data_IF_330635127174
#
_entry.id   IF_330635127174
#
_cell.length_a   1.000
_cell.length_b   1.000
_cell.length_c   1.000
_cell.angle_alpha   90.00
_cell.angle_beta   90.00
_cell.angle_gamma   90.00
#
_symmetry.space_group_name_H-M   'P 1'
#
loop_
_entity.id
_entity.type
_entity.pdbx_description
1 polymer ?
#
# COMPACT_ATOMS: atom_id res chain seq x y z
N UNK A 1 -4.14 -37.31 -6.49
CA UNK A 1 -4.80 -36.84 -7.64
C UNK A 1 -4.01 -37.25 -8.77
N UNK A 2 -3.84 -37.25 -9.88
CA UNK A 2 -3.55 -37.94 -11.25
C UNK A 2 -2.91 -36.43 -11.78
N UNK A 3 -1.50 -36.58 -12.29
CA UNK A 3 -0.89 -35.69 -12.55
C UNK A 3 -0.20 -36.15 -14.07
N UNK A 4 -1.02 -36.01 -14.82
CA UNK A 4 -1.31 -36.13 -16.24
C UNK A 4 -2.16 -35.28 -17.19
N UNK A 5 -1.81 -35.41 -18.32
CA UNK A 5 -2.53 -34.98 -19.16
C UNK A 5 -3.85 -35.45 -19.77
N UNK A 6 -4.15 -36.40 -19.00
CA UNK A 6 -5.51 -37.37 -19.95
C UNK A 6 -6.89 -37.02 -19.51
N UNK A 7 -6.89 -35.64 -18.67
CA UNK A 7 -8.08 -35.22 -18.27
C UNK A 7 -7.83 -33.72 -18.48
N UNK A 8 -8.81 -32.72 -18.58
CA UNK A 8 -8.48 -31.03 -18.67
C UNK A 8 -8.39 -30.45 -16.72
N UNK A 9 -9.33 -31.56 -15.98
CA UNK A 9 -8.88 -30.71 -14.72
C UNK A 9 -7.86 -31.38 -14.14
N UNK A 10 -6.93 -32.42 -14.42
CA UNK A 10 -5.52 -33.23 -14.28
C UNK A 10 -4.44 -31.89 -14.82
N UNK A 11 -5.02 -31.96 -16.06
CA UNK A 11 -3.94 -30.97 -16.78
C UNK A 11 -3.75 -29.91 -16.40
N UNK A 12 -4.87 -29.10 -15.86
CA UNK A 12 -5.03 -28.11 -15.13
C UNK A 12 -3.91 -28.00 -14.05
N UNK A 13 -4.10 -28.85 -13.40
CA UNK A 13 -3.31 -29.43 -11.94
C UNK A 13 -1.89 -29.48 -12.01
N UNK A 14 -1.75 -30.28 -12.94
CA UNK A 14 -0.10 -30.27 -13.73
C UNK A 14 0.41 -28.50 -13.97
N UNK A 15 -0.26 -28.62 -14.78
CA UNK A 15 -0.07 -26.86 -15.20
C UNK A 15 0.75 -25.86 -13.68
N UNK A 16 -0.77 -25.74 -12.42
CA UNK A 16 -0.92 -25.31 -11.39
C UNK A 16 0.60 -26.03 -10.99
N UNK A 17 0.96 -27.00 -10.19
CA UNK A 17 2.07 -27.59 -9.76
C UNK A 17 3.16 -27.15 -10.52
N UNK A 18 3.03 -26.39 -12.14
CA UNK A 18 4.69 -26.33 -12.90
C UNK A 18 4.77 -25.06 -12.22
N UNK A 19 3.18 -23.90 -12.26
CA UNK A 19 3.53 -22.64 -11.69
C UNK A 19 4.00 -22.21 -10.44
N UNK A 20 3.87 -23.11 -9.27
CA UNK A 20 4.04 -22.93 -7.51
C UNK A 20 5.17 -23.70 -7.31
N UNK A 21 5.75 -25.24 -7.61
CA UNK A 21 6.47 -25.72 -7.62
C UNK A 21 7.58 -25.55 -8.12
N UNK A 22 7.97 -25.48 -9.61
CA UNK A 22 8.69 -25.13 -10.51
C UNK A 22 9.58 -25.99 -10.92
N UNK A 23 8.49 -27.15 -11.33
CA UNK A 23 9.96 -28.33 -11.33
C UNK A 23 9.71 -29.02 -12.99
N UNK A 24 9.37 -27.60 -13.67
CA UNK A 24 9.50 -27.58 -15.21
C UNK A 24 10.51 -28.29 -16.20
N UNK A 25 11.38 -28.71 -15.76
CA UNK A 25 12.65 -29.59 -15.96
C UNK A 25 12.49 -30.82 -16.34
N UNK A 26 11.92 -31.55 -15.14
CA UNK A 26 11.86 -32.86 -14.83
C UNK A 26 10.92 -33.23 -15.99
N UNK A 27 9.29 -32.38 -16.12
CA UNK A 27 7.94 -32.64 -16.45
C UNK A 27 8.35 -32.46 -18.18
N UNK A 28 9.26 -31.72 -18.29
CA UNK A 28 9.43 -31.66 -19.92
C UNK A 28 10.32 -32.80 -20.42
N UNK A 29 10.89 -32.93 -19.82
CA UNK A 29 11.68 -34.56 -19.99
C UNK A 29 10.61 -35.41 -19.88
N UNK A 30 10.55 -36.12 -19.13
CA UNK A 30 8.49 -36.89 -18.78
C UNK A 30 8.59 -36.95 -20.09
N UNK A 31 7.42 -35.34 -20.78
CA UNK A 31 6.71 -35.73 -21.41
C UNK A 31 7.70 -35.73 -23.07
N UNK A 32 8.76 -35.30 -22.89
CA UNK A 32 9.38 -35.43 -24.29
C UNK A 32 9.64 -37.11 -24.45
N UNK A 33 10.09 -37.70 -23.68
CA UNK A 33 10.35 -39.51 -24.06
C UNK A 33 8.66 -39.71 -23.71
N UNK A 34 7.90 -39.63 -23.91
CA UNK A 34 6.52 -39.75 -23.96
C UNK A 34 5.94 -39.47 -25.21
N UNK A 35 6.27 -38.56 -25.64
CA UNK A 35 5.54 -37.84 -26.86
C UNK A 35 6.34 -38.32 -28.23
N UNK A 36 8.26 -38.80 -28.17
CA UNK A 36 9.30 -38.69 -28.88
C UNK A 36 9.39 -37.27 -29.75
N UNK A 37 9.20 -36.17 -29.17
CA UNK A 37 9.26 -34.84 -29.84
C UNK A 37 9.56 -33.85 -29.41
N UNK A 38 10.68 -33.30 -29.77
CA UNK A 38 11.42 -32.10 -29.27
C UNK A 38 10.57 -30.95 -29.09
N UNK A 39 8.95 -30.98 -29.75
CA UNK A 39 8.69 -29.72 -29.64
C UNK A 39 7.61 -29.55 -28.49
N UNK A 40 7.99 -30.09 -27.16
CA UNK A 40 7.06 -30.28 -26.62
C UNK A 40 8.13 -29.03 -25.57
N UNK A 41 9.18 -29.15 -25.60
CA UNK A 41 10.18 -28.22 -24.83
C UNK A 41 9.62 -26.90 -25.12
N UNK A 42 9.55 -26.33 -26.19
CA UNK A 42 9.15 -25.06 -26.64
C UNK A 42 8.21 -24.65 -25.68
N UNK A 43 6.75 -25.45 -25.63
CA UNK A 43 5.65 -25.34 -25.26
C UNK A 43 5.87 -25.11 -23.19
N UNK A 44 7.06 -26.06 -22.97
CA UNK A 44 7.36 -25.85 -21.51
C UNK A 44 8.02 -24.51 -21.06
N UNK A 45 9.13 -23.98 -21.94
CA UNK A 45 9.58 -23.24 -22.05
C UNK A 45 8.90 -21.79 -22.04
N UNK A 46 7.79 -21.55 -22.77
CA UNK A 46 7.07 -20.44 -23.05
C UNK A 46 5.94 -20.43 -21.84
N UNK A 47 5.51 -21.85 -20.81
CA UNK A 47 4.53 -21.50 -20.28
C UNK A 47 5.36 -21.37 -18.64
N UNK A 48 6.98 -21.44 -18.78
CA UNK A 48 7.81 -21.15 -17.50
C UNK A 48 7.96 -19.36 -17.94
N UNK A 49 8.32 -19.28 -18.76
CA UNK A 49 8.47 -17.65 -19.28
C UNK A 49 7.71 -16.76 -18.91
N UNK A 50 6.31 -17.32 -19.06
CA UNK A 50 4.94 -16.37 -19.40
C UNK A 50 4.30 -16.52 -17.83
N UNK A 51 4.36 -17.60 -17.79
CA UNK A 51 3.57 -18.51 -16.37
C UNK A 51 4.15 -18.11 -15.31
N UNK A 52 5.75 -18.45 -15.14
CA UNK A 52 6.49 -18.35 -13.84
C UNK A 52 7.47 -16.97 -13.61
N UNK A 53 7.69 -16.81 -14.67
CA UNK A 53 8.40 -15.23 -14.86
C UNK A 53 7.58 -13.93 -14.44
N UNK A 54 7.08 -14.07 -15.93
CA UNK A 54 6.13 -12.85 -15.79
C UNK A 54 5.01 -12.59 -14.76
N UNK A 55 4.07 -13.68 -14.56
CA UNK A 55 2.96 -13.80 -13.32
C UNK A 55 3.45 -13.42 -11.85
N UNK A 56 4.68 -14.30 -11.73
CA UNK A 56 5.11 -14.28 -10.35
C UNK A 56 5.71 -13.10 -9.84
N UNK A 57 6.13 -12.09 -11.04
CA UNK A 57 7.24 -10.75 -10.71
C UNK A 57 5.90 -9.90 -11.04
N UNK A 58 4.56 -10.17 -11.58
CA UNK A 58 3.31 -8.91 -11.38
C UNK A 58 2.94 -8.90 -10.03
N UNK A 59 2.86 -10.23 -9.56
CA UNK A 59 2.38 -10.76 -8.61
C UNK A 59 2.74 -10.29 -7.52
N UNK A 60 4.30 -10.50 -7.34
CA UNK A 60 5.06 -9.79 -6.24
C UNK A 60 5.34 -8.44 -6.36
N UNK A 61 5.19 -8.00 -7.36
CA UNK A 61 4.97 -6.03 -7.83
C UNK A 61 3.69 -5.37 -7.13
N UNK A 62 2.85 -6.58 -7.50
CA UNK A 62 1.33 -5.80 -6.60
C UNK A 62 1.53 -5.89 -5.47
N UNK A 63 2.20 -6.61 -4.51
CA UNK A 63 2.34 -7.65 -3.01
C UNK A 63 2.99 -6.05 -2.31
N UNK A 64 4.24 -5.90 -2.82
CA UNK A 64 4.95 -4.92 -2.70
C UNK A 64 4.17 -3.60 -2.52
N UNK A 65 3.71 -3.14 -3.48
CA UNK A 65 2.84 -1.85 -3.71
C UNK A 65 1.57 -1.72 -2.64
N UNK A 66 0.80 -2.89 -2.53
CA UNK A 66 -0.37 -2.71 -1.38
C UNK A 66 0.71 -2.76 -0.78
N UNK A 67 1.96 -3.17 0.12
CA UNK A 67 2.53 -3.23 1.24
C UNK A 67 2.73 -1.49 1.50
N UNK A 68 3.42 -0.90 0.47
CA UNK A 68 4.30 0.05 0.63
C UNK A 68 2.74 1.65 0.59
N UNK A 69 1.44 0.91 0.32
CA UNK A 69 0.72 1.93 0.31
C UNK A 69 -0.26 2.20 1.82
N UNK A 70 -0.07 0.96 2.58
CA UNK A 70 -0.12 0.39 3.50
C UNK A 70 0.60 1.16 4.72
N UNK A 71 1.87 0.93 4.53
CA UNK A 71 2.87 1.74 5.04
C UNK A 71 2.55 3.50 4.99
N UNK A 72 2.73 3.79 3.84
CA UNK A 72 2.42 5.48 3.57
C UNK A 72 1.10 5.82 4.57
N UNK A 73 -0.04 4.95 4.54
CA UNK A 73 -1.13 5.42 5.23
C UNK A 73 -1.31 5.47 6.66
N UNK A 74 -0.48 4.09 7.08
CA UNK A 74 -0.10 4.11 8.71
C UNK A 74 1.06 5.74 9.06
N UNK A 75 2.36 5.76 8.22
CA UNK A 75 3.36 7.13 8.44
C UNK A 75 2.64 8.52 8.17
N UNK A 76 1.83 8.59 7.02
CA UNK A 76 0.63 9.90 7.84
C UNK A 76 -0.49 9.50 8.91
N UNK A 77 -0.84 8.64 9.07
CA UNK A 77 -1.36 8.69 10.47
C UNK A 77 -0.33 9.02 11.93
N UNK A 78 0.78 8.20 11.92
CA UNK A 78 1.44 8.23 12.87
C UNK A 78 2.17 9.78 12.90
N UNK A 79 2.47 10.29 11.82
CA UNK A 79 3.26 11.80 11.61
C UNK A 79 2.36 12.74 11.46
N UNK A 80 1.52 12.72 12.07
CA UNK A 80 0.22 13.61 13.11
C UNK A 80 0.52 13.17 14.87
N UNK A 81 1.19 12.65 15.35
CA UNK A 81 1.75 12.23 16.79
C UNK A 81 2.92 12.84 17.01
N UNK A 82 3.29 13.71 15.99
CA UNK A 82 4.66 14.77 15.58
C UNK A 82 4.53 15.21 17.13
N UNK A 83 5.32 15.59 18.51
CA UNK A 83 5.34 16.17 20.10
C UNK A 83 5.16 17.34 19.32
N UNK A 84 4.40 18.25 19.59
CA UNK A 84 3.34 19.45 19.51
C UNK A 84 3.99 20.05 21.07
N UNK A 85 5.33 20.16 21.20
CA UNK A 85 6.35 20.78 22.81
C UNK A 85 5.85 21.82 22.62
N UNK A 86 4.17 22.32 23.04
CA UNK A 86 4.14 23.84 23.82
C UNK A 86 3.73 24.97 21.81
N UNK A 87 4.46 24.16 21.04
CA UNK A 87 3.71 25.14 19.44
C UNK A 87 2.70 24.73 18.83
N UNK A 88 1.64 25.67 18.32
CA UNK A 88 0.10 24.85 17.59
C UNK A 88 0.80 24.62 16.32
N UNK A 89 0.97 23.47 15.63
CA UNK A 89 1.96 23.35 13.99
C UNK A 89 -0.34 23.30 13.39
N UNK A 90 -0.07 23.91 12.40
CA UNK A 90 -1.01 24.11 11.50
C UNK A 90 -0.84 23.46 10.21
N UNK A 91 -0.92 22.51 9.22
CA UNK A 91 -0.64 21.34 8.28
C UNK A 91 -1.40 21.19 7.42
N UNK A 92 -1.96 21.82 6.37
CA UNK A 92 -3.09 21.47 5.38
C UNK A 92 -4.43 21.97 6.32
N UNK A 93 -5.20 20.58 6.03
CA UNK A 93 -6.97 20.95 6.59
C UNK A 93 -6.83 20.77 7.96
N UNK A 94 -5.62 20.69 8.77
CA UNK A 94 -5.47 20.36 10.25
C UNK A 94 -4.62 20.89 10.88
N UNK A 95 -5.43 21.87 12.23
CA UNK A 95 -4.34 21.99 12.71
C UNK A 95 -4.77 20.97 14.46
N UNK A 96 -3.08 21.41 14.65
CA UNK A 96 -3.00 20.46 16.21
C UNK A 96 -2.39 21.29 16.83
N UNK A 97 -3.08 21.34 18.25
CA UNK A 97 -2.59 22.08 19.99
C UNK A 97 -2.37 21.32 20.85
N UNK A 98 -1.69 21.21 21.97
CA UNK A 98 -1.69 21.19 23.24
C UNK A 98 -2.48 22.04 23.95
N UNK A 99 -3.80 21.54 24.77
CA UNK A 99 -5.08 22.10 25.33
C UNK A 99 -4.40 22.94 26.54
N UNK A 100 -2.85 22.46 27.27
CA UNK A 100 -1.97 22.75 28.46
C UNK A 100 -1.32 23.68 28.28
N UNK A 101 -0.87 24.46 26.87
CA UNK A 101 -0.63 25.43 26.98
C UNK A 101 -1.06 26.78 26.63
N UNK A 102 -2.75 26.64 26.06
CA UNK A 102 -3.36 27.43 25.68
C UNK A 102 -4.11 28.21 27.28
N UNK A 103 -3.60 28.88 27.70
CA UNK A 103 -4.25 29.97 28.84
C UNK A 103 -4.83 30.58 28.46
N UNK A 104 -6.07 30.89 29.17
CA UNK A 104 -7.18 31.32 29.30
C UNK A 104 -8.52 30.88 28.82
N UNK A 105 -8.71 29.52 28.52
CA UNK A 105 -9.86 28.68 28.55
C UNK A 105 -10.27 28.23 29.16
N UNK A 106 -11.85 28.31 29.41
CA UNK A 106 -12.36 27.11 30.83
C UNK A 106 -12.59 25.45 30.62
N UNK A 107 -11.91 25.12 29.87
CA UNK A 107 -12.41 23.85 29.62
C UNK A 107 -11.47 22.74 30.00
N UNK A 108 -10.62 23.27 31.14
CA UNK A 108 -10.33 21.89 31.98
C UNK A 108 -9.26 20.77 31.73
N UNK A 109 -9.07 21.24 30.28
CA UNK A 109 -8.81 20.25 29.46
C UNK A 109 -7.62 19.78 29.34
N UNK A 110 -6.82 18.60 29.52
CA UNK A 110 -5.56 18.55 29.84
C UNK A 110 -4.62 17.59 28.63
N UNK A 111 -5.35 17.59 27.16
CA UNK A 111 -4.56 16.51 25.90
C UNK A 111 -4.52 17.66 24.81
N UNK A 112 -4.17 16.67 23.80
CA UNK A 112 -3.96 17.42 22.90
C UNK A 112 -5.08 17.01 21.66
N UNK A 113 -5.47 18.03 21.29
CA UNK A 113 -6.47 18.35 20.10
C UNK A 113 -6.27 18.49 19.04
N UNK A 114 -7.02 17.98 17.92
CA UNK A 114 -7.25 17.86 16.08
C UNK A 114 -8.64 18.70 16.02
N UNK A 115 -8.08 20.30 15.26
CA UNK A 115 -8.81 20.92 14.73
C UNK A 115 -8.46 20.89 13.00
N UNK A 116 -10.29 20.44 12.34
CA UNK A 116 -10.25 20.82 10.94
C UNK A 116 -11.11 21.76 10.83
N UNK A 117 -9.81 22.52 9.87
CA UNK A 117 -9.73 23.64 9.34
C UNK A 117 -10.55 23.58 7.10
N UNK A 118 -11.97 23.63 7.58
CA UNK A 118 -12.69 24.01 6.53
C UNK A 118 -11.65 25.13 5.43
N UNK A 119 -11.40 24.18 4.01
CA UNK A 119 -10.56 25.44 3.16
C UNK A 119 -11.64 25.92 2.36
N UNK A 120 -11.43 27.17 2.61
CA UNK A 120 -12.21 28.76 1.99
C UNK A 120 -11.87 28.59 0.43
N UNK A 121 -10.38 28.84 0.58
CA UNK A 121 -9.96 29.16 -0.94
C UNK A 121 -9.49 28.31 -1.91
N UNK A 122 -8.97 27.75 -2.77
CA UNK A 122 -7.92 27.42 -3.62
C UNK A 122 -6.26 27.41 -2.89
N UNK A 123 -6.36 27.68 -2.54
CA UNK A 123 -4.49 27.82 -1.98
C UNK A 123 -4.49 28.01 -0.48
N UNK A 124 -4.22 26.58 0.16
CA UNK A 124 -4.36 26.00 1.48
C UNK A 124 -2.68 27.18 2.40
N UNK A 125 -1.78 27.75 2.26
CA UNK A 125 -0.80 28.32 2.42
C UNK A 125 -1.86 29.62 3.00
N UNK A 126 -2.93 30.07 2.38
CA UNK A 126 -3.34 31.65 2.09
C UNK A 126 -4.61 31.57 3.34
N UNK A 127 -4.93 29.89 3.26
CA UNK A 127 -6.24 30.33 4.01
C UNK A 127 -5.42 29.62 5.52
N UNK A 128 -4.03 28.99 5.56
CA UNK A 128 -3.64 28.36 7.12
C UNK A 128 -3.03 30.43 7.52
N UNK A 129 -2.51 31.45 7.13
CA UNK A 129 -2.14 32.27 7.45
C UNK A 129 -2.98 33.26 7.94
N UNK A 130 -4.12 33.18 7.06
CA UNK A 130 -5.92 33.64 7.12
C UNK A 130 -6.26 33.88 8.73
N UNK A 131 -6.36 31.65 8.98
CA UNK A 131 -6.69 31.14 9.82
C UNK A 131 -6.32 31.61 11.25
N UNK A 132 -4.57 31.72 11.37
CA UNK A 132 -3.92 32.12 12.50
C UNK A 132 -4.35 33.55 12.94
N UNK A 133 -4.39 34.25 11.45
CA UNK A 133 -4.55 36.02 12.31
C UNK A 133 -5.80 36.01 12.62
N UNK A 134 -6.90 35.78 12.16
CA UNK A 134 -8.17 35.13 12.94
C UNK A 134 -8.05 35.14 14.41
N UNK A 135 -7.27 34.11 14.48
CA UNK A 135 -7.02 33.22 16.05
C UNK A 135 -6.34 34.38 16.97
N UNK A 136 -5.48 34.89 16.53
CA UNK A 136 -4.03 35.79 17.54
C UNK A 136 -5.34 36.84 17.63
N UNK A 137 -6.03 37.39 16.57
CA UNK A 137 -6.90 39.14 16.78
C UNK A 137 -7.64 39.06 17.26
N UNK A 138 -8.67 37.84 17.64
CA UNK A 138 -9.71 37.94 18.72
C UNK A 138 -9.55 38.10 20.18
N UNK A 139 -8.44 38.01 20.68
CA UNK A 139 -8.01 38.08 22.21
C UNK A 139 -7.55 39.29 22.60
N UNK A 140 -7.38 40.62 21.27
CA UNK A 140 -7.48 41.81 22.21
C UNK A 140 -8.77 42.62 22.06
N UNK A 141 -9.82 42.18 22.85
CA UNK A 141 -11.29 43.14 23.00
C UNK A 141 -11.71 42.23 24.42
#
# INVERSE_FOLDING_TARGET
WANNFNDMFSGVNVLFNLLVVNNWTEFEIGLEYTTGTKRVRFFFLAFHLFGVIVISNVVTSFIINAYFQQMETIVQRLGWEENVEGEAVIKGEHGVFDATTVTGTKTGANSVYIARIAPRHLDVEVDERAALRNLFTRTSS
#
